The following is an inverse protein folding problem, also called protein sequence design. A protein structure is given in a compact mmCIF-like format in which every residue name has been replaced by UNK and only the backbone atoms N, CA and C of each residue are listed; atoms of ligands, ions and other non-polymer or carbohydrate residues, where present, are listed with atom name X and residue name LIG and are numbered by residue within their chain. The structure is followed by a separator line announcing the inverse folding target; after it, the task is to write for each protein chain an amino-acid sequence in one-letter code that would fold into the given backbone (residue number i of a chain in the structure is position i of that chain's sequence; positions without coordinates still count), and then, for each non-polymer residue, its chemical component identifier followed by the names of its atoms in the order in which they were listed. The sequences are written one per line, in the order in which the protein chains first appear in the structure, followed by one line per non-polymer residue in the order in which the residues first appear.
data_IF_026045162100
#
_entry.id   IF_026045162100
#
_cell.length_a   1.000
_cell.length_b   1.000
_cell.length_c   1.000
_cell.angle_alpha   90.00
_cell.angle_beta   90.00
_cell.angle_gamma   90.00
#
_symmetry.space_group_name_H-M   'P 1'
#
loop_
_entity.id
_entity.type
_entity.pdbx_description
1 polymer ?
#
# COMPACT_ATOMS: atom_id res chain seq x y z
N UNK A 1 -0.23 9.81 -16.05
CA UNK A 1 -1.89 10.08 -15.76
C UNK A 1 -1.79 9.20 -14.06
N UNK A 2 -3.00 9.80 -13.18
CA UNK A 2 -3.31 9.83 -12.36
C UNK A 2 -4.87 9.68 -11.84
N UNK A 3 -4.70 8.94 -10.53
CA UNK A 3 -6.76 8.70 -9.97
C UNK A 3 -6.26 9.29 -8.67
N UNK A 4 -6.96 9.76 -8.18
CA UNK A 4 -7.42 10.42 -6.79
C UNK A 4 -9.15 9.89 -5.99
N UNK A 5 -8.70 9.32 -4.72
CA UNK A 5 -10.12 8.99 -4.60
C UNK A 5 -10.96 10.41 -4.44
N UNK A 6 -12.14 10.29 -4.52
CA UNK A 6 -13.41 11.07 -4.25
C UNK A 6 -12.42 12.17 -2.47
N UNK A 7 -12.55 11.68 -1.78
CA UNK A 7 -12.60 12.17 -0.37
C UNK A 7 -10.93 12.84 -0.28
N UNK A 8 -10.03 13.04 -1.18
CA UNK A 8 -9.29 13.28 -0.88
C UNK A 8 -8.99 14.12 -2.41
N UNK A 9 -9.67 14.66 -2.88
CA UNK A 9 -10.00 16.06 -4.07
C UNK A 9 -9.47 16.94 -3.97
N UNK A 10 -10.23 17.43 -2.64
CA UNK A 10 -9.71 18.84 -2.20
C UNK A 10 -8.02 19.01 -1.97
N UNK A 11 -7.52 17.75 -1.72
CA UNK A 11 -5.89 18.21 -1.18
C UNK A 11 -5.13 17.70 -2.40
N UNK A 12 -5.49 17.41 -3.91
CA UNK A 12 -4.79 16.84 -5.01
C UNK A 12 -3.61 17.74 -5.02
N UNK A 13 -3.50 19.52 -5.26
CA UNK A 13 -2.16 19.93 -5.32
C UNK A 13 -0.82 19.80 -4.36
N UNK A 14 -1.79 19.70 -3.09
CA UNK A 14 -0.62 18.75 -2.34
C UNK A 14 -0.31 17.59 -2.11
N UNK A 15 -0.89 16.63 -3.14
CA UNK A 15 -0.67 15.31 -2.89
C UNK A 15 0.41 15.22 -4.54
N UNK A 16 0.00 16.32 -5.38
CA UNK A 16 0.79 16.18 -6.40
C UNK A 16 2.00 16.87 -6.68
N UNK A 17 2.19 17.98 -5.25
CA UNK A 17 3.41 18.42 -4.86
C UNK A 17 4.04 17.45 -4.25
N UNK A 18 4.03 16.53 -3.35
CA UNK A 18 4.22 15.55 -2.80
C UNK A 18 5.22 14.00 -3.76
N UNK A 19 4.70 14.08 -4.70
CA UNK A 19 4.87 13.06 -5.66
C UNK A 19 6.00 13.88 -6.77
N UNK A 20 6.22 15.44 -7.06
CA UNK A 20 7.06 16.15 -7.39
C UNK A 20 8.32 15.97 -6.89
N UNK A 21 8.22 16.38 -5.21
CA UNK A 21 9.50 16.58 -4.41
C UNK A 21 9.83 15.25 -3.42
N UNK A 22 9.29 13.92 -4.33
CA UNK A 22 9.28 13.22 -3.63
C UNK A 22 11.32 12.72 -3.12
N UNK A 23 11.69 12.81 -3.64
CA UNK A 23 13.45 12.70 -3.93
C UNK A 23 13.76 13.38 -2.55
N UNK A 24 13.62 14.20 -2.51
CA UNK A 24 14.24 15.87 -2.20
C UNK A 24 13.17 15.99 -0.55
N UNK A 25 12.04 15.36 -0.25
CA UNK A 25 11.37 15.88 0.69
C UNK A 25 10.28 14.42 1.36
N UNK A 26 9.74 14.51 2.60
CA UNK A 26 9.12 13.50 3.20
C UNK A 26 10.02 12.75 4.10
N UNK A 27 9.52 12.05 5.36
CA UNK A 27 10.50 11.16 6.33
C UNK A 27 10.44 9.77 5.42
N UNK A 28 11.82 9.28 4.99
CA UNK A 28 11.84 7.99 4.93
C UNK A 28 11.35 7.30 6.10
N UNK A 29 10.88 6.03 5.02
CA UNK A 29 9.87 5.66 6.38
C UNK A 29 10.75 3.77 5.70
N UNK A 30 10.95 3.36 4.57
CA UNK A 30 11.71 2.49 4.05
C UNK A 30 11.60 2.51 2.74
N UNK A 31 13.64 2.10 2.79
CA UNK A 31 14.59 2.23 1.46
C UNK A 31 14.21 0.61 1.22
N UNK A 32 13.82 0.49 0.10
CA UNK A 32 14.41 -1.19 0.15
C UNK A 32 15.13 -0.79 -1.62
N UNK A 33 15.68 -2.19 -2.43
CA UNK A 33 15.70 -2.44 -3.42
C UNK A 33 15.47 -1.94 -5.17
N UNK A 34 13.88 -2.26 -4.63
CA UNK A 34 12.73 -2.36 -5.44
C UNK A 34 11.94 -0.88 -5.54
N UNK A 35 11.66 -0.80 -4.03
CA UNK A 35 10.92 0.17 -3.60
C UNK A 35 11.33 1.48 -2.99
N UNK A 36 11.08 2.71 -2.34
CA UNK A 36 10.83 3.53 -1.41
C UNK A 36 9.53 3.93 -1.06
N UNK A 37 9.56 3.73 0.49
CA UNK A 37 8.25 4.42 1.11
C UNK A 37 8.75 5.65 1.69
N UNK A 38 7.96 6.68 1.73
CA UNK A 38 8.35 7.98 2.36
C UNK A 38 6.49 8.23 3.11
N UNK A 39 6.90 9.36 3.80
CA UNK A 39 5.85 9.51 5.37
C UNK A 39 5.45 11.48 4.52
N UNK A 40 4.63 11.63 4.58
CA UNK A 40 4.06 12.84 4.52
C UNK A 40 2.96 13.57 4.61
N UNK A 41 3.05 14.65 5.49
CA UNK A 41 1.86 15.00 6.62
C UNK A 41 1.18 16.02 5.11
N UNK A 42 -0.17 15.43 5.84
CA UNK A 42 -1.68 16.05 4.87
C UNK A 42 -2.26 16.24 5.83
N UNK A 43 -2.47 17.68 6.00
CA UNK A 43 -3.14 18.24 7.34
C UNK A 43 -3.47 17.14 8.59
N UNK A 44 -4.06 16.29 8.73
CA UNK A 44 -4.36 15.54 10.27
C UNK A 44 -4.04 14.60 10.17
N UNK A 45 -3.74 14.32 8.70
CA UNK A 45 -3.58 12.85 7.97
C UNK A 45 -1.69 12.12 7.86
N UNK A 46 -1.39 11.15 7.62
CA UNK A 46 -0.02 10.93 7.25
C UNK A 46 0.12 9.64 5.95
N UNK A 47 0.59 10.68 5.05
CA UNK A 47 0.34 9.68 3.63
C UNK A 47 1.05 8.83 3.93
N UNK A 48 1.87 7.44 2.90
CA UNK A 48 2.13 6.67 3.08
C UNK A 48 2.30 6.64 1.75
N UNK A 49 3.71 7.11 1.03
CA UNK A 49 3.96 7.05 -0.43
C UNK A 49 4.49 5.91 -1.33
N UNK A 50 4.36 5.14 -2.13
CA UNK A 50 5.45 4.38 -2.65
C UNK A 50 5.99 5.23 -3.84
N UNK A 51 7.04 4.47 -4.10
CA UNK A 51 7.76 5.18 -5.04
C UNK A 51 8.03 3.45 -5.94
N UNK A 52 8.00 2.96 -6.86
CA UNK A 52 8.56 1.86 -7.15
C UNK A 52 9.93 2.49 -8.21
N UNK A 53 10.39 1.15 -8.12
CA UNK A 53 11.78 1.16 -9.56
C UNK A 53 11.40 1.50 -10.51
N UNK A 54 11.96 2.34 -11.40
CA UNK A 54 11.85 2.64 -12.70
C UNK A 54 12.12 1.21 -13.40
N UNK A 55 11.31 0.88 -14.34
CA UNK A 55 11.32 -0.13 -15.15
C UNK A 55 12.40 -0.04 -16.34
N UNK A 56 12.88 -1.30 -16.91
CA UNK A 56 13.96 -1.37 -17.66
C UNK A 56 13.22 -0.71 -19.03
N UNK A 57 13.82 -0.86 -19.80
CA UNK A 57 13.31 -0.27 -21.60
C UNK A 57 12.23 -1.45 -21.77
N UNK A 58 11.98 -2.71 -21.72
CA UNK A 58 11.11 -3.82 -22.28
C UNK A 58 10.18 -3.74 -21.33
N UNK A 59 10.22 -3.79 -19.68
CA UNK A 59 9.02 -2.96 -18.83
C UNK A 59 8.63 -1.98 -19.37
N UNK A 60 9.14 -0.93 -19.56
CA UNK A 60 8.51 0.64 -20.01
C UNK A 60 7.48 0.67 -20.95
N UNK A 61 7.84 -0.46 -21.71
CA UNK A 61 6.39 -0.76 -23.34
C UNK A 61 5.65 -1.67 -22.64
N UNK A 62 5.83 -2.70 -22.03
CA UNK A 62 5.44 -3.72 -21.44
C UNK A 62 3.82 -2.70 -20.67
N UNK A 63 4.49 -2.22 -19.11
CA UNK A 63 3.41 -1.07 -19.00
C UNK A 63 2.71 -0.20 -19.60
N UNK A 64 3.17 -0.06 -20.90
CA UNK A 64 2.66 1.25 -21.70
C UNK A 64 1.31 0.52 -22.54
N UNK A 65 1.36 -0.67 -22.89
CA UNK A 65 0.31 -1.19 -24.03
C UNK A 65 -0.43 -2.33 -23.53
N UNK A 66 0.40 -3.12 -22.73
CA UNK A 66 0.33 -4.40 -22.29
C UNK A 66 0.16 -4.64 -20.56
N UNK A 67 0.47 -3.68 -20.17
CA UNK A 67 0.32 -4.07 -18.11
C UNK A 67 -0.11 -2.63 -17.54
N UNK A 68 -0.84 -2.60 -16.63
CA UNK A 68 -0.69 -1.78 -15.55
C UNK A 68 0.16 -1.65 -14.96
N UNK A 69 0.68 -0.44 -14.39
CA UNK A 69 1.86 -0.31 -13.45
C UNK A 69 1.46 -0.81 -11.86
N UNK A 70 2.47 -1.23 -11.46
CA UNK A 70 2.67 -1.91 -9.65
C UNK A 70 1.39 -0.73 -8.60
N UNK A 71 1.74 0.74 -9.05
CA UNK A 71 1.40 1.66 -8.23
C UNK A 71 -0.26 1.25 -8.56
N UNK A 72 -0.88 1.26 -9.50
CA UNK A 72 -2.07 1.62 -10.41
C UNK A 72 -2.61 0.26 -10.05
N UNK A 73 -2.08 -1.02 -9.90
CA UNK A 73 -2.71 -2.47 -9.58
C UNK A 73 -3.01 -2.26 -8.13
N UNK A 74 -1.55 -1.81 -7.19
CA UNK A 74 -2.10 -1.26 -5.81
C UNK A 74 -3.06 -0.48 -4.78
N UNK A 75 -3.58 0.69 -5.90
CA UNK A 75 -4.35 1.06 -5.50
C UNK A 75 -5.98 0.57 -6.47
N UNK A 76 -5.96 0.03 -7.12
CA UNK A 76 -7.09 -0.59 -7.41
C UNK A 76 -7.37 -1.96 -6.87
N UNK A 77 -6.41 -3.15 -6.65
CA UNK A 77 -6.52 -3.70 -5.15
C UNK A 77 -7.13 -3.60 -3.87
N UNK A 78 -6.41 -2.66 -3.37
CA UNK A 78 -6.70 -2.30 -2.21
C UNK A 78 -8.22 -1.35 -2.04
N UNK A 79 -8.62 -0.78 -3.50
CA UNK A 79 -9.86 -0.36 -3.32
C UNK A 79 -11.09 -1.41 -3.42
N UNK A 80 -10.53 -2.18 -4.50
CA UNK A 80 -11.47 -3.79 -3.82
C UNK A 80 -11.25 -4.26 -2.70
N UNK A 81 -10.66 -4.56 -2.27
CA UNK A 81 -10.74 -4.57 -0.86
C UNK A 81 -11.44 -4.16 -0.21
N UNK A 82 -11.17 -2.86 0.36
CA UNK A 82 -12.32 -1.88 0.72
C UNK A 82 -14.06 -2.54 0.50
N UNK A 83 -14.13 -2.20 -0.64
CA UNK A 83 -14.74 -2.11 -1.03
C UNK A 83 -15.82 -3.95 -0.94
N UNK A 84 -14.97 -4.88 -0.49
CA UNK A 84 -15.80 -6.26 -0.11
C UNK A 84 -15.62 -5.98 1.94
N UNK A 85 -15.26 -4.79 2.30
CA UNK A 85 -15.13 -4.80 3.54
C UNK A 85 -13.96 -5.41 4.62
N UNK A 86 -12.86 -5.60 3.42
CA UNK A 86 -11.47 -6.40 4.06
C UNK A 86 -11.10 -5.06 4.24
N UNK A 87 -9.90 -5.23 5.36
CA UNK A 87 -9.13 -4.00 5.57
C UNK A 87 -7.52 -4.37 5.35
N UNK A 88 -7.94 -2.93 4.77
CA UNK A 88 -6.16 -2.12 3.93
C UNK A 88 -6.24 -0.89 4.31
N UNK A 89 -5.12 -0.48 4.27
CA UNK A 89 -4.11 0.64 4.15
C UNK A 89 -5.09 1.53 3.15
N UNK A 90 -6.09 2.40 3.61
CA UNK A 90 -6.62 3.43 2.69
C UNK A 90 -6.06 4.10 1.65
N UNK A 91 -6.38 3.41 0.10
CA UNK A 91 -5.85 4.17 -1.12
C UNK A 91 -6.35 5.67 -1.01
N UNK A 92 -4.97 6.50 -1.31
CA UNK A 92 -5.38 7.93 -1.78
C UNK A 92 -5.39 8.42 -3.39
N UNK A 93 -4.69 7.78 -3.44
CA UNK A 93 -3.80 8.05 -4.99
C UNK A 93 -3.45 7.40 -6.06
N UNK A 94 -2.71 7.11 -7.05
CA UNK A 94 -1.78 6.25 -8.03
C UNK A 94 -1.50 7.10 -8.87
N UNK A 95 -0.37 7.48 -9.12
CA UNK A 95 0.40 8.63 -10.18
C UNK A 95 1.49 7.88 -10.94
N UNK A 96 1.52 7.91 -12.47
CA UNK A 96 2.07 7.39 -13.58
C UNK A 96 2.76 8.05 -14.62
N UNK A 97 3.48 8.51 -14.24
CA UNK A 97 4.86 9.21 -15.08
C UNK A 97 4.84 8.98 -16.94
N UNK A 98 4.83 9.12 -17.70
CA UNK A 98 5.38 8.64 -18.85
C UNK A 98 6.49 9.51 -19.71
N UNK A 99 7.55 9.00 -19.85
CA UNK A 99 7.80 9.65 -21.39
C UNK A 99 7.91 9.07 -22.95
N UNK A 100 8.46 9.48 -23.89
CA UNK A 100 8.44 8.50 -25.00
C UNK A 100 8.23 7.11 -25.46
N UNK A 101 9.14 6.50 -24.82
CA UNK A 101 9.22 5.28 -24.89
C UNK A 101 8.08 4.15 -23.95
N UNK A 102 8.04 4.99 -22.68
CA UNK A 102 6.82 4.15 -22.03
C UNK A 102 6.38 4.68 -20.10
N UNK A 103 6.64 3.84 -19.66
CA UNK A 103 6.79 3.84 -18.03
C UNK A 103 7.69 4.57 -17.29
N UNK A 104 7.65 5.81 -16.70
CA UNK A 104 9.26 6.25 -16.46
C UNK A 104 9.20 6.27 -14.93
N UNK A 105 8.07 6.33 -13.89
CA UNK A 105 7.74 6.23 -12.65
C UNK A 105 6.58 6.43 -12.23
N UNK A 106 6.10 5.53 -10.55
CA UNK A 106 4.91 5.41 -10.71
C UNK A 106 5.17 5.55 -9.38
N UNK A 107 3.71 6.04 -8.62
CA UNK A 107 3.65 6.17 -7.03
C UNK A 107 2.60 5.65 -6.26
N UNK A 108 2.42 4.93 -5.86
CA UNK A 108 1.31 4.86 -5.15
C UNK A 108 0.75 5.07 -3.34
N UNK A 109 -0.19 6.15 -3.12
CA UNK A 109 -0.35 6.34 -2.15
C UNK A 109 -1.39 6.05 -1.48
N UNK A 110 -1.68 5.66 0.35
CA UNK A 110 -2.71 5.46 1.38
C UNK A 110 -2.25 6.56 2.18
N UNK A 111 -3.56 6.38 3.18
CA UNK A 111 -3.41 6.44 4.33
C UNK A 111 -2.24 5.56 5.00
N UNK A 112 -1.49 6.69 5.88
CA UNK A 112 -0.36 5.44 7.22
C UNK A 112 -0.85 5.01 7.84
N UNK A 113 -1.13 3.89 8.21
CA UNK A 113 -1.55 2.95 9.72
C UNK A 113 -0.86 3.17 10.78
N UNK A 114 -1.18 3.80 12.00
CA UNK A 114 -0.05 4.14 13.11
C UNK A 114 -1.09 2.87 13.92
N UNK A 115 0.10 2.37 14.80
CA UNK A 115 -0.09 1.37 16.16
C UNK A 115 -0.58 0.01 15.55
N UNK A 116 0.25 -0.20 14.53
CA UNK A 116 0.26 -1.67 13.66
C UNK A 116 1.71 -2.43 13.84
N UNK A 117 1.76 -3.79 13.90
CA UNK A 117 3.07 -4.20 14.03
C UNK A 117 2.93 -5.62 12.78
N UNK A 118 3.62 -5.81 12.36
CA UNK A 118 3.53 -6.84 11.22
C UNK A 118 3.25 -8.41 11.85
N UNK A 119 2.64 -9.33 10.88
CA UNK A 119 2.17 -10.86 11.11
C UNK A 119 3.61 -11.54 11.21
N UNK A 120 4.53 -11.05 10.96
CA UNK A 120 6.52 -11.62 10.50
C UNK A 120 6.50 -11.39 12.17
N UNK A 121 6.32 -10.77 13.24
CA UNK A 121 6.86 -10.18 14.69
C UNK A 121 5.93 -11.58 15.42
N UNK A 122 4.57 -11.86 14.87
CA UNK A 122 4.07 -13.03 15.59
C UNK A 122 4.65 -14.52 15.38
N UNK A 123 5.38 -14.37 14.14
CA UNK A 123 5.93 -15.97 13.73
C UNK A 123 7.08 -16.14 14.27
N UNK A 124 7.56 -14.78 14.01
CA UNK A 124 9.25 -15.15 14.93
C UNK A 124 9.41 -15.02 16.08
N UNK A 125 8.21 -14.30 16.84
CA UNK A 125 8.32 -14.67 18.45
C UNK A 125 6.84 -15.35 18.98
N UNK A 126 7.63 -16.39 19.54
CA UNK A 126 6.84 -17.44 20.24
C UNK A 126 6.19 -17.34 21.77
N UNK A 127 7.07 -15.99 22.28
CA UNK A 127 6.31 -15.43 23.23
C UNK A 127 5.89 -14.20 23.06
N UNK A 128 5.32 -13.84 22.10
CA UNK A 128 4.24 -12.74 21.67
C UNK A 128 2.99 -12.88 22.72
N UNK A 129 2.89 -11.45 23.05
CA UNK A 129 1.23 -11.93 24.10
C UNK A 129 0.34 -11.77 23.27
N UNK A 130 -0.71 -12.76 24.23
CA UNK A 130 -1.95 -13.00 22.35
C UNK A 130 -1.38 -13.78 21.35
N UNK A 131 -0.26 -14.15 21.50
CA UNK A 131 0.21 -15.17 19.84
C UNK A 131 -1.13 -15.74 19.41
N UNK A 132 -1.25 -16.94 20.32
CA UNK A 132 -2.44 -17.71 19.67
C UNK A 132 -4.24 -16.86 19.52
N UNK A 133 -4.11 -15.90 19.82
CA UNK A 133 -5.78 -15.47 19.93
C UNK A 133 -5.36 -14.60 18.47
N UNK A 134 -4.32 -14.06 17.87
CA UNK A 134 -3.95 -13.68 16.58
C UNK A 134 -3.74 -14.30 15.94
N UNK A 135 -3.37 -15.50 15.82
CA UNK A 135 -3.21 -16.66 14.68
C UNK A 135 -4.27 -17.14 14.84
N UNK A 136 -5.25 -17.39 15.35
CA UNK A 136 -7.07 -17.77 15.09
C UNK A 136 -7.81 -16.87 14.86
N UNK A 137 -7.48 -15.58 14.55
CA UNK A 137 -8.33 -14.29 14.28
C UNK A 137 -7.67 -13.80 12.47
N UNK A 138 -6.13 -14.33 12.60
CA UNK A 138 -5.45 -14.50 11.07
C UNK A 138 -5.73 -15.60 10.02
N UNK A 139 -6.42 -16.73 11.08
CA UNK A 139 -7.06 -17.58 10.28
C UNK A 139 -8.39 -17.63 9.34
N UNK A 140 -9.25 -16.84 10.59
CA UNK A 140 -9.93 -16.20 10.26
C UNK A 140 -10.49 -15.43 9.24
N UNK A 141 -9.77 -14.49 9.16
CA UNK A 141 -9.60 -13.73 8.60
C UNK A 141 -8.95 -13.85 6.76
N UNK A 142 -8.15 -15.52 7.16
CA UNK A 142 -7.97 -15.57 5.41
C UNK A 142 -8.87 -16.30 5.02
N UNK A 143 -9.58 -16.98 5.76
CA UNK A 143 -10.66 -18.00 5.52
C UNK A 143 -12.00 -16.45 4.89
N UNK A 144 -12.34 -15.63 5.46
CA UNK A 144 -13.05 -14.39 4.88
C UNK A 144 -12.66 -14.04 3.61
N UNK A 145 -11.26 -13.82 3.60
CA UNK A 145 -10.55 -13.67 2.35
C UNK A 145 -11.41 -14.22 1.13
N UNK A 146 -10.83 -15.96 1.50
CA UNK A 146 -11.08 -16.89 0.13
C UNK A 146 -12.61 -17.22 -0.23
N UNK A 147 -13.35 -16.76 1.08
CA UNK A 147 -14.79 -16.64 0.55
C UNK A 147 -15.55 -15.57 0.03
N UNK A 148 -14.77 -14.33 0.06
CA UNK A 148 -15.12 -13.02 -0.78
C UNK A 148 -14.25 -13.54 -2.34
N UNK A 149 -13.79 -14.50 -2.54
CA UNK A 149 -13.29 -15.01 -4.02
C UNK A 149 -11.46 -13.56 -3.72
N UNK A 150 -10.95 -13.79 -2.90
CA UNK A 150 -9.76 -13.01 -2.75
C UNK A 150 -8.26 -14.20 -2.45
N UNK A 151 -7.87 -14.42 -3.21
CA UNK A 151 -6.87 -15.18 -3.03
C UNK A 151 -5.41 -14.23 -3.51
N UNK A 152 -4.64 -14.16 -1.83
CA UNK A 152 -3.46 -13.34 -1.50
C UNK A 152 -2.13 -13.80 -2.31
N UNK A 153 -2.06 -14.33 -3.03
CA UNK A 153 -0.38 -15.04 -3.75
C UNK A 153 0.80 -14.98 -3.39
N UNK A 154 0.96 -13.50 -2.62
CA UNK A 154 1.93 -12.86 -1.95
C UNK A 154 1.59 -12.87 -0.54
N UNK A 155 1.48 -14.23 0.20
CA UNK A 155 1.23 -14.13 1.51
C UNK A 155 2.34 -13.93 2.43
N UNK A 156 2.86 -13.95 2.12
CA UNK A 156 4.15 -13.47 3.25
C UNK A 156 4.32 -12.81 4.37
N UNK A 157 4.94 -12.97 5.34
CA UNK A 157 4.33 -12.28 6.61
C UNK A 157 4.65 -10.68 7.29
N UNK A 158 5.71 -10.59 5.92
CA UNK A 158 5.69 -8.94 6.21
C UNK A 158 4.46 -7.98 5.36
N UNK A 159 3.66 -8.78 4.81
CA UNK A 159 2.36 -8.08 3.75
C UNK A 159 0.87 -8.05 4.37
N UNK A 160 1.19 -8.15 5.79
CA UNK A 160 0.11 -8.31 6.58
C UNK A 160 0.45 -7.49 7.75
N UNK A 161 -0.37 -6.17 8.03
CA UNK A 161 -0.21 -5.71 9.31
C UNK A 161 -1.32 -5.98 10.15
N UNK A 162 -0.98 -5.85 11.55
CA UNK A 162 -2.16 -6.77 12.22
C UNK A 162 -2.32 -5.01 13.35
N UNK A 163 -3.65 -4.67 13.55
CA UNK A 163 -3.94 -3.80 14.46
C UNK A 163 -4.76 -4.03 15.36
N UNK A 164 -4.34 -4.07 16.98
CA UNK A 164 -5.65 -4.06 18.03
C UNK A 164 -6.62 -3.13 18.05
N UNK A 165 -7.66 -3.41 17.74
CA UNK A 165 -9.10 -2.48 17.94
C UNK A 165 -9.38 -2.29 19.22
N UNK A 166 -9.79 -1.42 19.71
CA UNK A 166 -11.06 -0.52 21.25
C UNK A 166 -11.11 -1.57 21.88
N UNK A 167 -11.81 -2.75 21.08
CA UNK A 167 -12.36 -3.90 21.79
C UNK A 167 -11.69 -5.02 22.20
N UNK A 168 -10.27 -5.03 22.01
CA UNK A 168 -9.24 -6.44 21.68
C UNK A 168 -9.00 -7.30 21.11
N UNK A 169 -9.92 -7.03 20.16
CA UNK A 169 -9.67 -7.59 19.35
C UNK A 169 -8.47 -7.14 18.03
N UNK A 170 -7.91 -7.79 17.17
CA UNK A 170 -7.02 -7.58 15.95
C UNK A 170 -7.31 -7.91 14.74
#
# INVERSE_FOLDING_TARGET
MYQIKEKYKANKESIEGFISEFDNSGELFVKGNRNSIKLFKLDALTLNIKSFKKPNLINKIVYRYFRKSKARRSFEFASKLMDLGIGTPQPVAFFENYDFIGLNESYYACEHLENVFEFREIVQNTAFKNRDEILRQFTRFSFEMHQKGIEFLDHSPGNTLIRKNNDGSY
#
